data_IF_906307293886
#
_entry.id   IF_906307293886
#
_cell.length_a   1.000
_cell.length_b   1.000
_cell.length_c   1.000
_cell.angle_alpha   90.00
_cell.angle_beta   90.00
_cell.angle_gamma   90.00
#
_symmetry.space_group_name_H-M   'P 1'
#
loop_
_entity.id
_entity.type
_entity.pdbx_description
1 polymer ?
#
# COMPACT_ATOMS: atom_id res chain seq x y z
N UNK A 1 5.37 -11.32 19.05
CA UNK A 1 5.04 -10.09 19.03
C UNK A 1 5.65 -9.21 20.13
N UNK A 2 5.38 -9.91 21.38
CA UNK A 2 5.82 -9.07 22.65
C UNK A 2 7.63 -8.55 22.35
N UNK A 3 8.87 -9.77 22.10
CA UNK A 3 9.73 -9.70 21.74
C UNK A 3 10.15 -8.84 20.43
N UNK A 4 9.52 -8.95 19.17
CA UNK A 4 9.74 -7.97 18.20
C UNK A 4 9.54 -6.23 18.88
N UNK A 5 8.21 -5.89 19.52
CA UNK A 5 7.94 -4.68 20.02
C UNK A 5 9.03 -4.53 20.44
N UNK A 6 9.83 -5.20 21.41
CA UNK A 6 10.90 -4.72 22.41
C UNK A 6 12.37 -4.68 21.75
N UNK A 7 12.53 -4.96 20.67
CA UNK A 7 13.48 -4.28 19.67
C UNK A 7 13.12 -3.09 18.81
N UNK A 8 11.80 -2.86 18.48
CA UNK A 8 11.74 -1.73 17.74
C UNK A 8 11.92 -0.51 18.77
N UNK A 9 11.44 -0.91 19.88
CA UNK A 9 11.58 -0.15 21.30
C UNK A 9 12.69 0.34 21.72
N UNK A 10 13.98 -0.57 21.43
CA UNK A 10 15.32 -0.48 21.95
C UNK A 10 16.11 0.13 20.75
N UNK A 11 15.49 0.07 19.34
CA UNK A 11 15.83 1.13 18.28
C UNK A 11 15.54 2.24 18.43
N UNK A 12 14.50 2.32 17.97
CA UNK A 12 13.50 3.35 18.14
C UNK A 12 12.58 4.11 19.21
N UNK A 13 12.87 5.00 19.57
CA UNK A 13 12.32 6.07 21.12
C UNK A 13 11.01 6.62 20.63
N UNK A 14 9.70 6.15 20.76
CA UNK A 14 8.17 6.60 20.64
C UNK A 14 8.45 8.28 20.36
N UNK A 15 9.18 8.69 21.54
CA UNK A 15 8.98 10.26 21.37
C UNK A 15 9.74 10.92 20.57
N UNK A 16 11.22 10.11 20.34
CA UNK A 16 12.15 10.58 18.64
C UNK A 16 11.58 10.48 17.84
N UNK A 17 10.79 9.26 17.50
CA UNK A 17 10.81 8.98 16.38
C UNK A 17 9.43 8.59 16.17
N UNK A 18 7.87 9.14 16.59
CA UNK A 18 6.52 8.89 16.47
C UNK A 18 6.24 8.34 14.76
N UNK A 19 7.27 8.79 14.11
CA UNK A 19 6.15 8.51 12.83
C UNK A 19 6.76 6.50 12.51
N UNK A 20 7.68 6.07 12.96
CA UNK A 20 8.37 4.45 12.89
C UNK A 20 6.61 3.98 13.42
N UNK A 21 6.31 4.42 14.65
CA UNK A 21 5.39 3.87 15.18
C UNK A 21 3.84 4.30 14.42
N UNK A 22 3.64 5.52 14.11
CA UNK A 22 3.02 5.70 12.87
C UNK A 22 2.49 4.64 11.93
N UNK A 23 3.54 4.59 11.34
CA UNK A 23 3.88 3.82 9.94
C UNK A 23 3.34 2.00 10.47
N UNK A 24 3.57 2.01 11.07
CA UNK A 24 3.38 0.19 12.15
C UNK A 24 1.95 0.04 12.15
N UNK A 25 1.01 1.28 12.74
CA UNK A 25 -0.18 1.58 13.12
C UNK A 25 -0.84 1.54 11.15
N UNK A 26 -0.68 2.03 10.38
CA UNK A 26 -1.00 2.38 8.82
C UNK A 26 -0.89 1.02 8.55
N UNK A 27 0.60 0.44 8.47
CA UNK A 27 0.52 -0.91 7.94
C UNK A 27 -0.54 -2.18 8.39
N UNK A 28 -0.69 -1.63 9.78
CA UNK A 28 -1.75 -2.73 10.68
C UNK A 28 -3.36 -2.32 10.21
N UNK A 29 -3.76 -1.00 10.09
CA UNK A 29 -4.41 -0.99 9.63
C UNK A 29 -4.92 -1.43 7.85
N UNK A 30 -4.44 -1.20 6.92
CA UNK A 30 -3.97 -1.72 5.89
C UNK A 30 -4.33 -3.07 5.61
N UNK A 31 -3.83 -3.62 6.18
CA UNK A 31 -3.91 -5.22 6.18
C UNK A 31 -5.12 -5.80 6.57
N UNK A 32 -5.97 -4.69 8.00
CA UNK A 32 -6.81 -5.23 8.54
C UNK A 32 -8.08 -5.26 7.67
N UNK A 33 -8.36 -3.87 6.86
CA UNK A 33 -9.16 -3.44 5.69
C UNK A 33 -8.96 -4.32 4.25
N UNK A 34 -8.04 -4.69 4.29
CA UNK A 34 -7.61 -5.92 3.19
C UNK A 34 -8.21 -7.04 3.17
N UNK A 35 -8.74 -7.63 4.56
CA UNK A 35 -9.35 -9.04 4.71
C UNK A 35 -10.60 -8.04 4.14
N UNK A 36 -11.48 -7.44 4.04
CA UNK A 36 -12.51 -7.01 3.35
C UNK A 36 -12.45 -7.73 1.98
N UNK A 37 -11.56 -7.29 1.15
CA UNK A 37 -11.71 -8.19 -0.58
C UNK A 37 -11.92 -9.80 0.09
N UNK A 38 -11.94 -10.55 1.13
CA UNK A 38 -12.05 -11.95 1.03
C UNK A 38 -14.34 -11.78 1.24
N UNK A 39 -14.44 -10.71 2.24
CA UNK A 39 -15.18 -11.53 3.01
C UNK A 39 -16.86 -10.60 2.13
N UNK A 40 -16.32 -9.55 1.85
CA UNK A 40 -17.50 -8.28 1.06
C UNK A 40 -17.19 -8.44 -0.65
N UNK A 41 -16.64 -8.80 -1.49
CA UNK A 41 -16.56 -8.99 -2.96
C UNK A 41 -17.70 -8.50 -3.56
N UNK A 42 -19.04 -8.27 -2.72
CA UNK A 42 -19.85 -7.73 -3.81
C UNK A 42 -20.31 -6.49 -3.18
N UNK A 43 -19.87 -5.79 -2.44
CA UNK A 43 -20.06 -4.66 -2.46
C UNK A 43 -18.81 -3.36 -2.82
N UNK A 44 -17.45 -3.86 -3.13
CA UNK A 44 -16.56 -3.31 -3.89
C UNK A 44 -16.67 -2.50 -4.76
N UNK A 45 -16.43 -0.98 -4.48
CA UNK A 45 -16.59 -0.51 -6.14
C UNK A 45 -15.06 -0.83 -6.71
N UNK A 46 -14.73 -0.32 -8.08
CA UNK A 46 -13.23 -0.72 -8.50
C UNK A 46 -12.16 0.03 -7.71
N UNK A 47 -12.84 1.81 -7.43
CA UNK A 47 -11.82 2.51 -6.52
C UNK A 47 -11.64 1.91 -5.27
N UNK A 48 -12.46 1.16 -4.68
CA UNK A 48 -12.39 0.50 -3.03
C UNK A 48 -11.45 -0.39 -3.24
N UNK A 49 -10.98 -1.29 -4.53
CA UNK A 49 -10.21 -2.93 -4.70
C UNK A 49 -8.66 -1.63 -5.10
N UNK A 50 -9.08 -0.60 -6.01
CA UNK A 50 -7.39 0.62 -6.09
C UNK A 50 -7.04 0.96 -4.73
N UNK A 51 -7.44 1.25 -4.21
CA UNK A 51 -7.19 2.45 -2.93
C UNK A 51 -6.66 1.06 -1.80
N UNK A 52 -7.57 0.24 -1.35
CA UNK A 52 -7.15 -0.96 -0.89
C UNK A 52 -5.75 -1.83 -1.34
N UNK A 53 -5.95 -1.96 -2.59
CA UNK A 53 -4.52 -2.39 -2.65
C UNK A 53 -3.56 -1.98 -3.00
N UNK A 54 -3.47 -0.43 -3.16
CA UNK A 54 -2.46 0.90 -3.18
C UNK A 54 -2.25 1.15 -1.06
N UNK A 55 -2.84 1.39 -0.33
CA UNK A 55 -2.81 1.20 0.94
C UNK A 55 -1.84 -0.10 1.51
N UNK A 56 -2.17 -1.67 1.16
CA UNK A 56 -1.57 -2.53 1.77
C UNK A 56 -0.31 -2.60 0.88
N UNK A 57 -0.04 -2.33 0.34
CA UNK A 57 1.51 -2.44 -0.44
C UNK A 57 2.67 -0.72 -0.48
N UNK A 58 1.59 0.32 -0.30
CA UNK A 58 2.22 1.39 0.00
C UNK A 58 2.53 1.56 1.46
N UNK A 59 1.96 0.92 2.35
CA UNK A 59 2.44 0.97 4.18
C UNK A 59 3.02 0.01 4.38
N UNK A 60 3.10 -0.82 3.28
CA UNK A 60 4.42 -1.99 3.80
C UNK A 60 5.79 -1.11 4.01
N UNK A 61 6.24 -1.08 2.54
CA UNK A 61 7.74 -0.39 2.42
C UNK A 61 7.56 0.84 2.98
N UNK A 62 6.67 1.76 2.71
CA UNK A 62 7.13 2.89 3.79
C UNK A 62 7.43 2.59 5.33
N UNK A 63 7.11 1.54 6.32
CA UNK A 63 7.06 0.80 7.33
C UNK A 63 8.45 0.74 7.58
N UNK A 64 8.81 -0.24 6.39
CA UNK A 64 9.98 -0.78 6.29
C UNK A 64 11.09 0.34 6.41
N UNK A 65 10.92 1.62 5.59
CA UNK A 65 11.68 2.45 5.44
C UNK A 65 12.08 3.15 6.49
N UNK A 66 10.44 3.30 7.03
CA UNK A 66 10.87 4.11 8.56
C UNK A 66 11.20 3.43 9.91
N UNK A 67 11.53 1.57 9.49
CA UNK A 67 12.11 0.55 10.35
C UNK A 67 13.69 1.03 10.29
N UNK A 68 14.29 1.32 9.07
CA UNK A 68 15.46 0.66 8.40
C UNK A 68 16.18 2.09 9.08
N UNK A 69 15.54 3.34 8.93
CA UNK A 69 16.45 4.88 8.83
C UNK A 69 15.81 5.46 9.83
N UNK A 70 14.58 4.97 10.64
CA UNK A 70 13.70 6.25 11.66
C UNK A 70 13.15 7.24 11.34
N UNK A 71 13.40 8.11 10.01
CA UNK A 71 12.95 9.14 9.92
C UNK A 71 12.83 9.25 8.07
N UNK A 72 12.38 9.51 7.47
CA UNK A 72 12.21 9.66 6.12
C UNK A 72 12.15 11.35 5.60
N UNK A 73 12.86 11.56 4.56
CA UNK A 73 12.30 13.32 3.91
C UNK A 73 10.64 12.66 3.44
N UNK A 74 10.13 13.77 2.98
CA UNK A 74 8.84 13.79 2.16
C UNK A 74 8.91 12.81 0.73
N UNK A 75 10.10 13.20 0.17
CA UNK A 75 10.52 12.61 -1.39
C UNK A 75 10.77 11.37 -1.16
N UNK A 76 11.16 10.42 0.00
CA UNK A 76 11.95 8.99 0.62
C UNK A 76 9.87 8.70 0.74
N UNK A 77 9.41 9.08 1.72
CA UNK A 77 7.76 8.62 2.31
C UNK A 77 7.11 8.34 0.77
N UNK A 78 7.39 9.53 -0.21
CA UNK A 78 6.70 8.97 -1.37
C UNK A 78 6.89 8.28 -2.15
N UNK A 79 7.94 8.25 -2.26
CA UNK A 79 8.93 6.84 -2.70
C UNK A 79 8.47 5.41 -2.29
N UNK A 80 8.91 5.44 -0.89
CA UNK A 80 8.20 4.25 -0.37
C UNK A 80 7.07 3.49 -0.37
N UNK A 81 5.92 4.60 -0.92
CA UNK A 81 4.63 4.15 -0.81
C UNK A 81 4.41 3.68 -2.32
N UNK A 82 4.46 4.90 -3.04
CA UNK A 82 4.92 4.24 -4.35
C UNK A 82 5.38 3.07 -5.28
N UNK A 83 6.38 2.48 -4.14
CA UNK A 83 7.50 1.70 -4.71
C UNK A 83 6.22 0.30 -4.24
N UNK A 84 6.21 0.38 -3.16
CA UNK A 84 5.62 -0.70 -1.94
C UNK A 84 3.92 -1.03 -3.22
N UNK A 85 3.23 0.22 -3.78
CA UNK A 85 2.17 0.06 -4.14
C UNK A 85 2.27 -0.68 -5.53
N UNK A 86 3.48 -0.66 -6.23
CA UNK A 86 3.80 -0.78 -7.27
C UNK A 86 3.92 -2.34 -7.07
N UNK A 87 5.18 -2.50 -6.20
CA UNK A 87 5.17 -4.39 -6.04
C UNK A 87 4.12 -5.14 -5.58
N UNK A 88 2.72 -4.35 -4.67
CA UNK A 88 1.75 -4.84 -4.70
C UNK A 88 0.88 -5.37 -6.02
N UNK A 89 0.96 -4.18 -6.68
CA UNK A 89 0.57 -4.60 -8.07
C UNK A 89 0.99 -5.87 -8.98
N UNK A 90 2.35 -6.01 -9.03
CA UNK A 90 3.35 -6.62 -9.53
C UNK A 90 2.51 -8.11 -9.19
N UNK A 91 2.44 -8.16 -7.74
CA UNK A 91 2.51 -9.44 -6.84
C UNK A 91 0.64 -9.87 -7.57
N UNK A 92 0.25 -8.99 -6.94
CA UNK A 92 -1.27 -9.17 -7.46
C UNK A 92 -1.76 -9.67 -9.59
N UNK A 93 -1.00 -9.11 -10.25
CA UNK A 93 -0.56 -9.78 -11.42
C UNK A 93 -0.35 -10.93 -11.89
N UNK A 94 0.71 -11.48 -10.95
CA UNK A 94 1.20 -12.68 -11.20
C UNK A 94 0.24 -13.96 -10.09
N UNK A 95 -0.51 -13.66 -9.48
CA UNK A 95 -1.21 -14.42 -8.75
C UNK A 95 -3.11 -14.30 -9.17
N UNK A 96 -2.86 -13.87 -10.36
CA UNK A 96 -4.56 -13.81 -10.73
C UNK A 96 -5.53 -14.79 -10.80
N UNK A 97 -4.77 -16.13 -11.22
CA UNK A 97 -5.47 -17.27 -10.99
C UNK A 97 -5.22 -17.77 -9.82
N UNK A 98 -4.43 -17.86 -8.91
CA UNK A 98 -4.31 -18.35 -7.73
C UNK A 98 -5.88 -17.49 -6.85
N UNK A 99 -5.73 -15.74 -6.51
CA UNK A 99 -6.96 -15.23 -6.13
C UNK A 99 -8.20 -15.51 -6.75
N UNK A 100 -8.23 -15.86 -8.13
CA UNK A 100 -9.54 -16.61 -9.03
C UNK A 100 -10.15 -17.57 -8.29
N UNK A 101 -9.14 -18.36 -8.29
CA UNK A 101 -9.47 -19.99 -7.32
C UNK A 101 -9.68 -19.88 -5.78
N UNK A 102 -9.40 -18.91 -5.01
CA UNK A 102 -9.62 -18.72 -3.75
C UNK A 102 -10.70 -17.61 -3.62
N UNK A 103 -11.19 -17.28 -4.87
CA UNK A 103 -12.57 -16.13 -4.81
C UNK A 103 -11.73 -14.63 -4.55
N UNK A 104 -10.93 -14.42 -4.30
CA UNK A 104 -9.98 -13.00 -3.65
C UNK A 104 -10.59 -12.08 -5.03
N UNK A 105 -11.34 -10.73 -4.14
CA UNK A 105 -11.04 -9.73 -5.18
C UNK A 105 -10.14 -8.69 -5.51
N UNK A 106 -9.37 -8.62 -6.44
CA UNK A 106 -8.44 -8.06 -6.89
C UNK A 106 -8.62 -6.56 -7.73
N UNK A 107 -8.43 -6.06 -7.57
CA UNK A 107 -8.14 -4.90 -9.48
C UNK A 107 -8.04 -5.50 -10.54
N UNK A 108 -7.01 -6.96 -10.30
CA UNK A 108 -6.74 -7.58 -11.71
C UNK A 108 -7.41 -9.05 -11.76
N UNK A 109 -8.20 -9.79 -10.68
CA UNK A 109 -9.25 -10.44 -10.89
C UNK A 109 -10.18 -9.75 -11.67
N UNK A 110 -10.87 -8.48 -11.32
CA UNK A 110 -12.06 -7.64 -11.83
C UNK A 110 -11.56 -7.55 -13.46
N UNK A 111 -10.70 -6.92 -13.06
CA UNK A 111 -10.31 -6.71 -14.68
C UNK A 111 -10.23 -8.09 -15.60
N UNK A 112 -9.68 -9.00 -15.13
CA UNK A 112 -9.64 -10.42 -16.31
C UNK A 112 -11.24 -11.17 -16.21
N UNK A 113 -11.84 -10.92 -14.96
CA UNK A 113 -13.12 -11.40 -15.23
C UNK A 113 -14.01 -10.07 -16.58
N UNK A 114 -13.46 -8.63 -16.69
CA UNK A 114 -14.28 -8.26 -17.40
C UNK A 114 -13.29 -7.50 -18.88
N UNK A 115 -12.13 -9.05 -19.10
CA UNK A 115 -11.62 -8.85 -20.54
C UNK A 115 -10.90 -7.15 -20.51
N UNK A 116 -10.22 -6.96 -19.21
CA UNK A 116 -9.78 -5.25 -19.23
C UNK A 116 -8.34 -5.38 -19.00
N UNK A 117 -7.74 -6.55 -18.33
CA UNK A 117 -6.80 -7.43 -17.86
C UNK A 117 -5.56 -6.14 -19.11
N UNK A 118 -5.32 -6.21 -20.19
CA UNK A 118 -4.22 -5.46 -21.15
C UNK A 118 -4.33 -3.70 -20.21
N UNK A 119 -5.48 -3.39 -20.47
CA UNK A 119 -5.83 -1.66 -19.20
C UNK A 119 -5.02 -1.68 -18.65
N UNK A 120 -5.10 -2.83 -17.20
CA UNK A 120 -4.68 -2.24 -16.35
C UNK A 120 -3.43 -2.62 -15.87
N UNK A 121 -2.79 -3.90 -16.92
CA UNK A 121 -1.49 -4.15 -16.57
C UNK A 121 -0.89 -2.63 -17.13
N UNK A 122 -1.06 -1.77 -18.44
CA UNK A 122 -1.00 -0.57 -19.08
C UNK A 122 -0.90 0.33 -18.43
N UNK A 123 -1.92 0.47 -17.10
CA UNK A 123 -1.70 1.45 -16.03
C UNK A 123 -0.92 1.44 -14.85
N UNK A 124 -0.59 0.02 -14.75
CA UNK A 124 0.67 -0.39 -14.05
C UNK A 124 1.74 0.06 -13.90
N UNK A 125 2.30 -0.38 -15.49
CA UNK A 125 3.57 0.10 -16.36
C UNK A 125 3.47 1.79 -15.70
N UNK A 126 3.07 2.54 -16.35
CA UNK A 126 3.14 3.71 -16.38
C UNK A 126 2.68 4.19 -15.38
N UNK A 127 2.30 3.25 -13.75
CA UNK A 127 2.62 4.30 -12.63
C UNK A 127 3.91 3.44 -12.03
N UNK A 128 4.34 2.55 -12.63
CA UNK A 128 5.63 2.34 -12.14
C UNK A 128 6.75 3.54 -12.72
N UNK A 129 6.30 3.96 -14.02
CA UNK A 129 7.35 5.39 -14.59
C UNK A 129 7.19 6.24 -13.81
N UNK A 130 6.66 6.80 -13.00
CA UNK A 130 6.11 7.69 -12.50
C UNK A 130 6.75 7.71 -10.94
N UNK A 131 6.35 6.63 -10.63
CA UNK A 131 7.71 5.95 -9.49
C UNK A 131 8.70 6.56 -9.04
N UNK A 132 9.35 5.52 -10.19
CA UNK A 132 10.67 5.47 -10.34
C UNK A 132 11.51 6.41 -11.16
N UNK A 133 10.91 7.51 -12.19
CA UNK A 133 11.36 8.10 -12.55
C UNK A 133 11.42 9.99 -12.50
N UNK A 134 9.81 10.07 -11.57
CA UNK A 134 9.64 11.08 -12.22
C UNK A 134 8.97 11.48 -10.48
N UNK A 135 10.12 12.47 -10.06
CA UNK A 135 9.86 12.21 -8.59
C UNK A 135 8.64 14.25 -8.20
N UNK A 136 8.14 14.12 -9.32
CA UNK A 136 7.38 16.18 -9.42
C UNK A 136 6.13 15.51 -9.65
N UNK A 137 5.49 14.74 -10.47
CA UNK A 137 4.00 14.15 -10.75
C UNK A 137 2.92 13.48 -10.08
N UNK A 138 4.02 12.64 -9.66
CA UNK A 138 3.64 11.50 -8.69
C UNK A 138 3.20 12.51 -7.10
N UNK A 139 3.86 13.58 -6.54
CA UNK A 139 3.56 13.98 -5.36
C UNK A 139 2.25 14.55 -5.77
N UNK A 140 1.53 14.91 -6.57
CA UNK A 140 0.37 15.88 -6.97
C UNK A 140 -0.67 14.99 -6.65
N UNK A 141 -0.46 13.47 -7.43
CA UNK A 141 -1.44 12.79 -7.65
C UNK A 141 -2.04 11.49 -6.11
N UNK A 142 -1.34 11.74 -5.48
CA UNK A 142 -1.04 10.64 -4.74
C UNK A 142 -1.54 11.72 -3.24
N UNK A 143 -1.39 12.55 -3.56
CA UNK A 143 -1.42 13.68 -2.02
C UNK A 143 -2.36 13.65 -1.25
N UNK A 144 -3.76 13.10 -1.98
CA UNK A 144 -5.45 12.75 -1.75
C UNK A 144 -5.14 11.22 -1.20
N UNK A 145 -4.72 10.00 -1.47
CA UNK A 145 -4.71 9.17 -0.92
C UNK A 145 -3.78 8.64 0.55
N UNK A 146 -2.17 9.99 0.75
CA UNK A 146 -1.80 9.73 1.72
C UNK A 146 -2.08 10.70 3.07
N UNK A 147 -2.88 11.68 2.56
CA UNK A 147 -3.73 12.52 3.54
C UNK A 147 -4.72 11.93 4.15
N UNK A 148 -5.66 11.04 3.30
CA UNK A 148 -6.56 9.97 4.08
C UNK A 148 -6.08 8.52 5.06
N UNK A 149 -4.89 8.71 4.28
CA UNK A 149 -4.35 7.39 5.62
C UNK A 149 -4.11 8.49 7.01
N UNK A 150 -3.58 9.12 6.90
CA UNK A 150 -3.03 10.44 8.25
C UNK A 150 -3.81 10.54 9.15
N UNK A 151 -5.39 11.09 8.34
CA UNK A 151 -6.72 11.60 8.77
C UNK A 151 -7.26 10.96 9.81
N UNK A 152 -7.35 9.36 9.89
CA UNK A 152 -7.81 7.99 10.72
C UNK A 152 -6.66 7.98 11.77
N UNK A 153 -5.24 8.06 11.78
CA UNK A 153 -4.34 7.65 12.70
C UNK A 153 -4.51 8.69 14.42
N UNK A 154 -5.55 9.87 14.10
CA UNK A 154 -5.30 10.72 15.18
C UNK A 154 -6.32 10.14 16.28
N UNK A 155 -6.52 9.91 17.20
CA UNK A 155 -7.07 10.51 18.29
C UNK A 155 -8.51 10.67 18.31
#
# INVERSE_FOLDING_TARGET
IFNLVGMIEGEWNRIVYPEVYESLIAIHDAQTKSISLLNDRKNLSEDDLINICLEKGGTSVLADGYLINGTLTREEEWFCFGFGAFLQFIDDIQDINEDMDNNLATMFTNAAQNSRLEEYTNKTLTFSNYVINDKGIFKKELQGLYVFGRSHARP
#
